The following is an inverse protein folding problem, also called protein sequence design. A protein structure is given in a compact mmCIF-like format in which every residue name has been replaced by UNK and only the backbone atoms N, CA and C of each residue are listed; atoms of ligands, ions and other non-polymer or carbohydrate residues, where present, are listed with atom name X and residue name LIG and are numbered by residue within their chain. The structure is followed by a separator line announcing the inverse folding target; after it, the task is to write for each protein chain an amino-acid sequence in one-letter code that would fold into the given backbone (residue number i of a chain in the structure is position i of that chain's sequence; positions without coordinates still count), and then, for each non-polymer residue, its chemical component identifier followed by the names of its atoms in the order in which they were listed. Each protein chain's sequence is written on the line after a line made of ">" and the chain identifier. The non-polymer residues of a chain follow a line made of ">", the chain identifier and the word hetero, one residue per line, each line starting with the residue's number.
data_IF_137532517181
#
_entry.id   IF_137532517181
#
_cell.length_a   1.000
_cell.length_b   1.000
_cell.length_c   1.000
_cell.angle_alpha   90.00
_cell.angle_beta   90.00
_cell.angle_gamma   90.00
#
_symmetry.space_group_name_H-M   'P 1'
#
loop_
_entity.id
_entity.type
_entity.pdbx_description
1 polymer ?
#
# COMPACT_ATOMS: atom_id res chain seq x y z
N UNK A 1 27.68 -1.18 2.72
CA UNK A 1 26.87 -2.17 2.77
C UNK A 1 28.55 -2.92 2.46
N UNK A 2 28.85 -2.81 1.57
CA UNK A 2 30.22 -3.49 1.43
C UNK A 2 31.33 -3.33 3.08
N UNK A 3 31.28 -2.32 3.64
CA UNK A 3 32.13 -2.51 5.09
C UNK A 3 30.91 -2.95 5.95
N UNK A 4 30.39 -3.61 6.03
CA UNK A 4 28.89 -4.35 6.81
C UNK A 4 29.55 -5.76 6.46
N UNK A 5 28.96 -6.65 5.58
CA UNK A 5 29.95 -7.79 5.25
C UNK A 5 31.74 -8.22 5.26
N UNK A 6 32.16 -7.11 5.49
CA UNK A 6 33.62 -7.32 5.89
C UNK A 6 33.68 -7.65 7.17
N UNK A 7 32.64 -6.66 8.08
CA UNK A 7 33.16 -6.99 9.71
C UNK A 7 32.17 -8.02 10.12
N UNK A 8 31.58 -9.15 10.20
CA UNK A 8 31.29 -9.98 10.28
C UNK A 8 31.51 -11.93 10.03
N UNK A 9 32.09 -12.23 9.93
CA UNK A 9 32.54 -13.61 9.62
C UNK A 9 31.72 -14.94 10.07
N UNK A 10 30.58 -14.37 10.77
CA UNK A 10 29.63 -15.94 11.25
C UNK A 10 27.90 -15.56 11.02
N UNK A 11 27.57 -13.63 11.02
CA UNK A 11 26.28 -13.38 11.02
C UNK A 11 25.77 -12.82 10.24
N UNK A 12 25.16 -12.13 8.90
CA UNK A 12 24.46 -11.36 8.63
C UNK A 12 24.61 -9.91 9.45
N UNK A 13 25.11 -8.86 9.36
CA UNK A 13 25.23 -7.68 10.69
C UNK A 13 24.07 -6.92 9.21
N UNK A 14 23.17 -6.45 9.97
CA UNK A 14 21.39 -5.83 9.33
C UNK A 14 22.11 -4.81 9.79
N UNK A 15 21.25 -3.19 9.00
CA UNK A 15 21.72 -1.45 9.71
C UNK A 15 19.62 -1.42 10.26
N UNK A 16 19.93 -0.16 10.70
CA UNK A 16 18.77 0.02 11.49
C UNK A 16 17.39 0.69 9.75
N UNK A 17 18.06 0.75 8.86
CA UNK A 17 17.31 1.61 7.73
C UNK A 17 15.97 0.57 7.47
N UNK A 18 15.31 1.65 6.71
CA UNK A 18 13.81 0.91 6.00
C UNK A 18 14.42 1.67 4.20
N UNK A 19 14.40 0.15 3.73
CA UNK A 19 14.35 0.61 1.89
C UNK A 19 13.20 0.34 1.35
N UNK A 20 12.56 1.19 0.33
CA UNK A 20 12.02 0.68 -0.33
C UNK A 20 12.25 0.11 -1.88
N UNK A 21 12.22 -0.97 -2.24
CA UNK A 21 12.70 -1.49 -3.65
C UNK A 21 10.97 -1.49 -4.44
N UNK A 22 11.83 -1.05 -5.62
CA UNK A 22 10.91 -1.22 -6.69
C UNK A 22 11.01 -2.14 -7.68
N UNK A 23 10.03 -3.35 -8.11
CA UNK A 23 10.22 -4.07 -8.95
C UNK A 23 10.16 -3.11 -10.63
N UNK A 24 11.66 -2.44 -10.96
CA UNK A 24 11.48 -2.15 -12.36
C UNK A 24 11.74 -3.56 -13.46
N UNK A 25 12.00 -2.40 -14.62
CA UNK A 25 11.94 -3.81 -16.06
C UNK A 25 13.89 -4.35 -16.15
N UNK A 26 14.18 -3.46 -15.18
CA UNK A 26 15.88 -3.69 -15.52
C UNK A 26 16.45 -3.31 -13.58
N UNK A 27 16.00 -4.63 -13.15
CA UNK A 27 16.62 -4.60 -12.02
C UNK A 27 18.15 -5.18 -11.63
N UNK A 28 18.42 -4.79 -10.64
CA UNK A 28 20.33 -5.18 -10.71
C UNK A 28 19.56 -6.27 -9.27
N UNK A 29 19.83 -7.73 -9.47
CA UNK A 29 19.50 -8.53 -8.63
C UNK A 29 20.28 -8.60 -7.61
N UNK A 30 21.65 -8.24 -7.45
CA UNK A 30 22.64 -8.86 -6.94
C UNK A 30 22.76 -7.26 -5.67
N UNK A 31 21.69 -6.22 -6.03
CA UNK A 31 22.06 -5.28 -5.02
C UNK A 31 20.75 -5.22 -4.63
N UNK A 32 19.34 -5.99 -4.84
CA UNK A 32 18.10 -6.17 -4.26
C UNK A 32 18.50 -7.42 -3.33
N UNK A 33 19.80 -8.36 -4.03
CA UNK A 33 19.68 -9.25 -2.39
C UNK A 33 20.89 -9.37 -1.40
N UNK A 34 21.51 -7.96 -1.63
CA UNK A 34 22.55 -7.21 -0.39
C UNK A 34 21.25 -6.24 -0.14
N UNK A 35 20.33 -5.90 -0.43
CA UNK A 35 19.40 -4.56 0.16
C UNK A 35 18.57 -5.88 1.17
N UNK A 36 18.32 -6.87 0.66
CA UNK A 36 17.35 -7.39 1.43
C UNK A 36 18.00 -8.52 2.95
N UNK A 37 19.20 -8.70 2.33
CA UNK A 37 19.92 -9.33 3.40
C UNK A 37 20.74 -8.46 4.97
N UNK A 38 20.85 -7.23 4.51
CA UNK A 38 21.45 -6.42 4.92
C UNK A 38 20.79 -5.14 5.50
N UNK A 39 19.78 -4.99 5.03
CA UNK A 39 18.68 -3.50 5.80
C UNK A 39 17.58 -4.50 6.66
N UNK A 40 17.39 -3.54 7.63
CA UNK A 40 16.71 -3.53 8.60
C UNK A 40 15.27 -4.06 8.44
N UNK A 41 14.35 -3.34 7.54
CA UNK A 41 13.01 -3.33 7.49
C UNK A 41 13.22 -3.17 5.58
N UNK A 42 12.58 -4.16 4.90
CA UNK A 42 12.20 -3.94 3.38
C UNK A 42 11.00 -3.55 3.27
N UNK A 43 10.65 -3.20 2.33
CA UNK A 43 9.58 -2.90 1.63
C UNK A 43 9.10 -2.91 -0.07
N UNK A 44 9.13 -4.18 -0.36
CA UNK A 44 9.05 -4.65 -1.93
C UNK A 44 8.09 -4.47 -2.54
N UNK A 45 7.79 -3.15 -3.60
CA UNK A 45 6.86 -2.54 -4.08
C UNK A 45 6.61 -3.36 -5.84
N UNK A 46 5.68 -4.02 -6.38
CA UNK A 46 5.51 -4.72 -7.65
C UNK A 46 4.00 -3.74 -8.01
N UNK A 47 4.03 -4.23 -9.46
CA UNK A 47 2.94 -4.05 -10.18
C UNK A 47 2.12 -5.60 -10.68
N UNK A 48 3.22 -6.70 -10.38
CA UNK A 48 3.29 -8.38 -10.85
C UNK A 48 3.25 -8.56 -9.91
N UNK A 49 3.88 -10.36 -10.58
CA UNK A 49 4.45 -11.24 -9.16
C UNK A 49 6.02 -10.77 -8.72
N UNK A 50 5.73 -10.95 -7.73
CA UNK A 50 7.33 -11.26 -6.58
C UNK A 50 7.94 -12.50 -7.26
N UNK A 51 9.29 -12.68 -7.72
CA UNK A 51 9.88 -13.53 -8.09
C UNK A 51 10.19 -13.99 -6.98
N UNK A 52 10.52 -15.79 -7.30
CA UNK A 52 10.63 -16.32 -6.11
C UNK A 52 12.03 -16.31 -5.58
N UNK A 53 13.10 -15.97 -5.92
CA UNK A 53 14.29 -15.51 -4.49
C UNK A 53 14.05 -14.29 -3.92
N UNK A 54 13.40 -13.61 -4.24
CA UNK A 54 13.09 -12.40 -3.46
C UNK A 54 12.38 -12.85 -2.30
N UNK A 55 11.08 -13.60 -2.94
CA UNK A 55 9.97 -13.20 -1.81
C UNK A 55 10.65 -14.51 -0.62
N UNK A 56 11.46 -15.85 -1.23
CA UNK A 56 12.34 -16.41 -0.52
C UNK A 56 13.47 -15.53 0.60
N UNK A 57 14.24 -14.24 0.00
CA UNK A 57 14.92 -14.10 1.16
C UNK A 57 14.28 -13.28 2.00
N UNK A 58 12.79 -12.07 1.22
CA UNK A 58 12.12 -11.79 2.00
C UNK A 58 11.63 -11.90 3.55
N UNK A 59 11.42 -14.02 3.08
CA UNK A 59 10.41 -14.47 3.89
C UNK A 59 11.29 -14.86 5.12
N UNK A 60 12.88 -14.72 5.10
CA UNK A 60 13.46 -15.17 6.24
C UNK A 60 13.20 -13.94 7.16
N UNK A 61 12.40 -13.22 6.88
CA UNK A 61 12.58 -11.79 7.84
C UNK A 61 11.60 -11.07 7.71
N UNK A 62 11.48 -11.00 9.24
CA UNK A 62 9.46 -11.39 10.05
C UNK A 62 9.18 -9.77 9.62
N UNK A 63 10.28 -8.66 9.36
CA UNK A 63 9.49 -6.93 9.46
C UNK A 63 9.61 -6.35 7.70
N UNK A 64 9.35 -7.74 6.95
CA UNK A 64 9.67 -7.53 5.61
C UNK A 64 8.11 -6.89 5.42
N UNK A 65 7.64 -6.14 3.83
CA UNK A 65 6.52 -5.86 3.56
C UNK A 65 6.61 -6.33 1.96
N UNK A 66 5.58 -7.19 1.32
CA UNK A 66 5.19 -6.76 0.02
C UNK A 66 4.40 -5.74 -0.69
N UNK A 67 4.23 -5.28 -1.27
CA UNK A 67 3.09 -4.11 -1.52
C UNK A 67 2.89 -4.37 -3.17
N UNK A 68 1.98 -5.04 -3.52
CA UNK A 68 1.01 -5.19 -4.62
C UNK A 68 0.30 -4.18 -5.29
N UNK A 69 0.69 -2.99 -6.32
CA UNK A 69 -0.44 -2.14 -6.54
C UNK A 69 -1.59 -2.91 -7.36
N UNK A 70 -2.53 -2.89 -6.94
CA UNK A 70 -3.62 -3.04 -8.18
C UNK A 70 -4.05 -2.03 -8.77
N UNK A 71 -4.31 -2.02 -9.94
CA UNK A 71 -4.40 -2.05 -11.66
C UNK A 71 -5.97 -1.86 -11.78
N UNK A 72 -6.17 -3.79 -11.98
CA UNK A 72 -7.71 -3.92 -12.19
C UNK A 72 -8.34 -5.16 -11.72
N UNK A 73 -8.24 -5.93 -11.87
CA UNK A 73 -8.16 -7.83 -11.68
C UNK A 73 -7.00 -7.85 -11.48
N UNK A 74 -6.83 -9.15 -10.20
CA UNK A 74 -5.59 -9.94 -10.24
C UNK A 74 -5.74 -10.88 -11.05
N UNK A 75 -4.27 -11.80 -11.75
CA UNK A 75 -4.24 -12.79 -12.10
C UNK A 75 -4.48 -13.97 -12.11
N UNK A 76 -4.43 -15.33 -12.13
CA UNK A 76 -4.61 -16.19 -11.29
C UNK A 76 -3.12 -16.48 -10.96
N UNK A 77 -1.87 -16.20 -11.96
CA UNK A 77 -0.54 -16.36 -11.34
C UNK A 77 -0.48 -14.97 -10.73
N UNK A 78 -1.07 -13.93 -10.22
CA UNK A 78 -0.58 -12.92 -8.85
C UNK A 78 -2.05 -13.09 -7.68
N UNK A 79 -2.90 -14.17 -8.11
CA UNK A 79 -3.35 -14.34 -6.53
C UNK A 79 -2.77 -15.28 -6.36
N UNK A 80 -1.99 -16.76 -6.53
CA UNK A 80 -1.33 -17.70 -6.34
C UNK A 80 0.30 -16.89 -5.53
N UNK A 81 0.74 -16.14 -6.77
CA UNK A 81 2.22 -15.51 -5.88
C UNK A 81 1.63 -14.45 -4.32
N UNK A 82 0.39 -13.52 -4.34
CA UNK A 82 -0.18 -13.16 -3.43
C UNK A 82 -0.58 -14.01 -2.41
N UNK A 83 -0.95 -14.95 -2.32
CA UNK A 83 -0.88 -16.17 -1.48
C UNK A 83 0.48 -16.96 -0.79
N UNK A 84 1.20 -17.00 -2.02
CA UNK A 84 2.58 -17.57 -1.72
C UNK A 84 3.59 -15.94 -0.79
N UNK A 85 3.27 -14.97 -0.68
CA UNK A 85 3.99 -13.71 -0.27
C UNK A 85 3.55 -13.81 1.42
N UNK A 86 1.53 -14.32 1.36
CA UNK A 86 1.19 -14.23 2.34
C UNK A 86 1.43 -15.37 3.19
N UNK A 87 2.05 -16.22 2.99
CA UNK A 87 2.71 -17.29 4.06
C UNK A 87 4.05 -17.16 4.55
N UNK A 88 4.87 -15.99 4.38
CA UNK A 88 6.13 -15.85 4.51
C UNK A 88 6.69 -14.08 5.33
N UNK A 89 5.77 -13.11 4.63
CA UNK A 89 5.83 -11.65 4.82
C UNK A 89 4.15 -11.16 4.60
N UNK A 90 4.35 -9.62 5.35
CA UNK A 90 3.45 -8.90 5.68
C UNK A 90 3.18 -8.82 3.96
N UNK A 91 1.70 -8.78 3.92
CA UNK A 91 1.20 -8.02 2.10
C UNK A 91 0.23 -6.91 2.48
N UNK A 92 0.11 -6.07 1.51
CA UNK A 92 -0.15 -5.28 1.31
C UNK A 92 -0.56 -4.91 -0.29
N UNK A 93 -1.36 -4.26 -0.44
CA UNK A 93 -2.38 -3.88 -1.60
C UNK A 93 -2.58 -2.37 -1.78
N UNK A 94 -1.78 -1.89 -2.34
CA UNK A 94 -1.82 -0.53 -3.08
C UNK A 94 -2.77 0.35 -4.29
N UNK A 95 -3.71 0.69 -3.86
CA UNK A 95 -5.02 1.25 -4.34
C UNK A 95 -4.94 2.79 -4.89
N UNK A 96 -4.74 3.28 -5.41
CA UNK A 96 -5.04 4.54 -6.21
C UNK A 96 -6.25 4.96 -6.81
N UNK A 97 -6.75 5.61 -6.01
CA UNK A 97 -8.01 6.47 -5.88
C UNK A 97 -8.06 7.87 -6.12
N UNK A 98 -9.18 7.42 -7.83
CA UNK A 98 -9.09 8.84 -8.93
C UNK A 98 -10.76 8.83 -8.73
N UNK A 99 -11.69 10.06 -8.30
CA UNK A 99 -12.99 9.70 -8.08
C UNK A 99 -13.15 10.61 -9.57
N UNK A 100 -14.54 10.14 -10.57
CA UNK A 100 -15.48 9.27 -10.08
C UNK A 100 -14.92 8.18 -10.97
N UNK A 101 -13.63 8.26 -11.06
CA UNK A 101 -13.33 6.93 -12.12
C UNK A 101 -13.21 5.71 -11.04
N UNK A 102 -12.68 5.85 -10.23
CA UNK A 102 -12.71 4.38 -9.36
C UNK A 102 -13.95 4.48 -8.20
N UNK A 103 -14.58 2.79 -8.08
CA UNK A 103 -15.50 2.83 -7.36
C UNK A 103 -15.43 2.14 -6.09
N UNK A 104 -15.68 2.24 -4.92
CA UNK A 104 -15.89 1.32 -3.93
C UNK A 104 -16.16 -0.12 -3.84
N UNK A 105 -17.13 -0.38 -5.00
CA UNK A 105 -17.97 -1.56 -5.12
C UNK A 105 -17.28 -2.43 -6.14
N UNK A 106 -16.53 -1.83 -7.13
CA UNK A 106 -15.40 -2.09 -7.94
C UNK A 106 -13.87 -2.90 -7.51
N UNK A 107 -13.60 -1.54 -6.37
CA UNK A 107 -12.53 -2.40 -5.72
C UNK A 107 -12.91 -3.48 -4.63
N UNK A 108 -13.84 -3.34 -4.15
CA UNK A 108 -14.37 -5.13 -3.41
C UNK A 108 -14.68 -6.29 -4.20
N UNK A 109 -15.00 -6.04 -5.88
CA UNK A 109 -15.34 -6.84 -6.18
C UNK A 109 -13.96 -7.26 -6.76
N UNK A 110 -12.59 -6.40 -6.74
CA UNK A 110 -11.56 -6.90 -7.18
C UNK A 110 -10.62 -7.63 -6.72
N UNK A 111 -10.47 -7.44 -5.22
CA UNK A 111 -10.17 -7.74 -3.91
C UNK A 111 -10.66 -9.15 -3.40
N UNK A 112 -11.81 -9.65 -4.13
CA UNK A 112 -12.55 -10.50 -3.83
C UNK A 112 -11.69 -11.97 -3.48
N UNK A 113 -11.13 -11.79 -5.10
CA UNK A 113 -10.27 -12.98 -5.60
C UNK A 113 -8.92 -13.21 -4.37
N UNK A 114 -8.37 -12.16 -3.63
CA UNK A 114 -7.48 -12.23 -2.44
C UNK A 114 -7.72 -11.97 -0.72
N UNK A 115 -9.29 -11.95 -0.75
CA UNK A 115 -9.31 -11.82 0.19
C UNK A 115 -9.10 -12.32 1.81
N UNK A 116 -8.44 -13.54 1.52
CA UNK A 116 -7.78 -14.26 2.36
C UNK A 116 -6.39 -14.03 2.77
N UNK A 117 -5.59 -13.60 1.70
CA UNK A 117 -4.01 -13.29 1.51
C UNK A 117 -3.82 -11.67 1.62
N UNK A 118 -4.31 -10.89 2.00
CA UNK A 118 -3.68 -9.80 2.58
C UNK A 118 -4.28 -9.20 3.62
N UNK A 119 -3.10 -8.74 4.49
CA UNK A 119 -3.29 -8.13 5.50
C UNK A 119 -3.28 -6.15 5.67
N UNK A 120 -3.15 -5.75 4.69
CA UNK A 120 -3.09 -4.30 4.76
C UNK A 120 -4.27 -3.92 3.24
N UNK A 121 -5.11 -2.86 3.41
CA UNK A 121 -5.31 -1.87 1.92
C UNK A 121 -4.68 -0.42 2.52
N UNK A 122 -3.56 -0.08 1.59
CA UNK A 122 -3.49 0.93 1.78
C UNK A 122 -4.41 1.87 0.38
N UNK A 123 -4.90 3.06 0.76
CA UNK A 123 -5.56 3.92 -0.13
C UNK A 123 -4.42 5.22 -0.53
N UNK A 124 -4.34 5.34 -1.67
CA UNK A 124 -3.05 6.53 -2.57
C UNK A 124 -3.90 7.61 -3.17
N UNK A 125 -4.26 8.86 -2.89
CA UNK A 125 -4.61 10.01 -3.57
C UNK A 125 -3.76 10.63 -4.28
N UNK A 126 -3.38 10.13 -5.55
CA UNK A 126 -2.72 10.90 -6.21
C UNK A 126 -2.96 12.40 -6.67
N UNK A 127 -2.76 13.32 -7.18
CA UNK A 127 -2.28 14.68 -7.11
C UNK A 127 -2.55 14.89 -9.10
N UNK A 128 -3.43 15.31 -9.05
CA UNK A 128 -3.89 15.53 -10.33
C UNK A 128 -3.70 16.58 -11.02
N UNK A 129 -2.89 16.78 -12.21
CA UNK A 129 -2.55 17.84 -12.97
C UNK A 129 -4.03 18.50 -13.50
N UNK A 130 -4.85 17.65 -14.23
CA UNK A 130 -6.02 18.17 -14.52
C UNK A 130 -7.18 17.56 -14.15
N UNK A 131 -8.51 17.98 -14.16
CA UNK A 131 -9.26 17.45 -13.76
C UNK A 131 -10.75 18.12 -14.73
N UNK A 132 -11.32 17.14 -15.44
CA UNK A 132 -12.50 16.88 -16.12
C UNK A 132 -14.19 17.47 -15.27
N UNK A 133 -14.75 18.28 -15.91
CA UNK A 133 -15.93 19.13 -15.45
C UNK A 133 -16.78 17.92 -14.25
N UNK A 134 -16.74 16.63 -14.25
CA UNK A 134 -17.32 15.64 -13.59
C UNK A 134 -16.71 15.55 -12.24
N UNK A 135 -14.97 15.44 -11.92
CA UNK A 135 -13.77 15.61 -11.48
C UNK A 135 -14.11 17.07 -10.10
N UNK A 136 -14.52 18.08 -10.55
CA UNK A 136 -13.93 19.60 -9.75
C UNK A 136 -14.73 19.63 -8.85
N UNK A 137 -15.80 18.37 -8.60
CA UNK A 137 -16.31 18.35 -7.11
C UNK A 137 -15.69 17.87 -5.65
N UNK A 138 -14.93 17.20 -6.54
CA UNK A 138 -14.24 15.96 -5.30
C UNK A 138 -12.52 16.97 -5.16
N UNK A 139 -12.19 17.59 -5.93
CA UNK A 139 -10.83 18.17 -5.65
C UNK A 139 -10.65 19.99 -5.40
N UNK A 140 -9.66 20.02 -4.82
CA UNK A 140 -9.48 21.49 -4.44
C UNK A 140 -8.11 21.58 -5.27
N UNK A 141 -8.18 23.24 -5.89
CA UNK A 141 -6.60 23.57 -6.63
C UNK A 141 -6.04 24.19 -5.16
N UNK A 142 -4.50 23.58 -5.60
CA UNK A 142 -3.43 24.39 -4.61
C UNK A 142 -2.56 25.21 -4.97
N UNK A 143 -3.07 25.48 -6.14
CA UNK A 143 -1.87 26.29 -7.19
C UNK A 143 -0.97 25.63 -8.56
N UNK A 144 -0.58 24.33 -7.59
CA UNK A 144 0.48 23.56 -8.75
C UNK A 144 -0.64 22.28 -9.02
N UNK A 145 -1.58 21.62 -8.27
CA UNK A 145 -2.25 20.47 -8.86
C UNK A 145 -3.38 20.39 -7.73
N UNK A 146 -4.44 19.63 -8.19
CA UNK A 146 -5.34 19.02 -7.92
C UNK A 146 -5.25 17.89 -6.55
N UNK A 147 -5.81 18.31 -5.47
CA UNK A 147 -6.09 17.45 -4.31
C UNK A 147 -7.12 17.02 -3.98
N UNK A 148 -7.53 15.70 -4.11
CA UNK A 148 -8.66 14.88 -3.62
C UNK A 148 -9.49 15.87 -2.36
N UNK A 149 -10.35 16.46 -2.00
CA UNK A 149 -10.86 16.96 -0.54
C UNK A 149 -11.07 15.54 0.30
N UNK A 150 -10.71 16.33 1.48
CA UNK A 150 -10.36 15.05 2.65
C UNK A 150 -11.91 14.53 3.09
N UNK A 151 -13.30 15.09 3.27
CA UNK A 151 -14.10 14.24 2.98
C UNK A 151 -14.23 13.23 2.24
N UNK A 152 -13.62 13.18 1.12
CA UNK A 152 -14.30 12.12 -0.20
C UNK A 152 -13.16 10.98 0.49
N UNK A 153 -11.82 11.14 0.86
CA UNK A 153 -10.95 10.43 1.03
C UNK A 153 -11.28 9.67 2.36
N UNK A 154 -12.08 9.96 3.16
CA UNK A 154 -13.36 9.47 4.13
C UNK A 154 -14.09 8.61 4.08
N UNK A 155 -14.89 9.12 3.13
CA UNK A 155 -16.06 8.70 2.77
C UNK A 155 -15.63 6.94 2.02
N UNK A 156 -14.85 7.48 0.73
CA UNK A 156 -14.46 6.10 0.53
C UNK A 156 -14.06 5.01 0.77
N UNK A 157 -13.14 5.68 2.30
CA UNK A 157 -12.24 4.18 3.42
C UNK A 157 -13.80 3.92 3.96
N UNK A 158 -14.53 4.39 4.55
CA UNK A 158 -15.60 4.34 4.98
C UNK A 158 -16.64 3.20 4.31
N UNK A 159 -16.91 3.85 2.93
CA UNK A 159 -17.73 2.75 2.17
C UNK A 159 -17.21 1.38 1.66
N UNK A 160 -15.70 0.98 1.70
CA UNK A 160 -15.07 -0.13 2.02
C UNK A 160 -14.58 -1.21 3.07
N UNK A 161 -14.56 -0.19 4.44
CA UNK A 161 -14.36 -0.72 5.94
C UNK A 161 -15.32 -2.02 5.80
N UNK A 162 -16.67 -2.15 5.55
CA UNK A 162 -17.28 -3.03 6.60
C UNK A 162 -17.00 -4.49 5.54
N UNK A 163 -16.36 -4.47 4.41
CA UNK A 163 -16.20 -5.75 3.45
C UNK A 163 -15.05 -6.09 3.86
N UNK A 164 -13.92 -4.90 4.00
CA UNK A 164 -12.66 -5.19 4.66
C UNK A 164 -12.41 -5.70 5.65
N UNK A 165 -12.99 -5.34 7.14
CA UNK A 165 -13.25 -5.77 8.26
C UNK A 165 -13.62 -7.58 8.18
N UNK A 166 -14.73 -7.72 7.64
CA UNK A 166 -15.04 -9.01 7.49
C UNK A 166 -13.80 -9.92 6.99
N UNK A 167 -12.89 -9.56 5.93
CA UNK A 167 -11.63 -10.27 5.79
C UNK A 167 -10.35 -10.12 6.42
N UNK A 168 -10.90 -9.27 7.31
CA UNK A 168 -9.29 -8.77 8.58
C UNK A 168 -8.76 -8.14 7.97
N UNK A 169 -8.88 -7.42 6.74
CA UNK A 169 -8.14 -6.59 5.91
C UNK A 169 -8.27 -4.94 7.14
N UNK A 170 -6.90 -4.52 7.03
CA UNK A 170 -6.36 -2.95 7.85
C UNK A 170 -6.87 -2.38 6.78
N UNK A 171 -7.07 -1.19 6.98
CA UNK A 171 -7.52 0.13 5.88
C UNK A 171 -6.21 1.26 6.24
N UNK A 172 -5.30 1.35 5.37
CA UNK A 172 -4.58 2.76 5.85
C UNK A 172 -5.08 3.68 4.68
N UNK A 173 -5.16 5.09 5.51
CA UNK A 173 -5.13 6.39 3.94
C UNK A 173 -4.02 7.06 4.12
N UNK A 174 -2.93 6.96 2.83
CA UNK A 174 -1.71 7.40 2.99
C UNK A 174 -1.78 9.00 2.75
N UNK A 175 -1.20 9.76 3.72
CA UNK A 175 -1.47 11.48 2.96
C UNK A 175 0.04 12.00 3.87
N UNK A 176 0.37 13.06 3.19
CA UNK A 176 1.55 13.69 3.74
C UNK A 176 0.69 14.36 4.90
N UNK A 177 1.70 15.33 5.55
CA UNK A 177 1.44 16.14 6.69
C UNK A 177 0.37 17.02 6.88
N UNK A 178 0.28 18.10 6.03
CA UNK A 178 -1.06 18.57 5.61
C UNK A 178 -2.20 17.82 5.41
N UNK A 179 -1.99 17.09 4.43
CA UNK A 179 -2.85 16.25 4.08
C UNK A 179 -3.62 15.12 5.56
N UNK A 180 -2.81 15.05 6.56
CA UNK A 180 -2.67 14.13 7.51
C UNK A 180 -4.00 14.87 8.64
N UNK A 181 -3.73 16.26 8.71
CA UNK A 181 -4.15 17.14 9.60
C UNK A 181 -5.67 17.20 9.40
N UNK A 182 -6.15 17.60 8.02
CA UNK A 182 -7.24 17.59 7.49
C UNK A 182 -8.03 16.76 7.39
N UNK A 183 -7.40 15.06 7.49
CA UNK A 183 -8.29 14.00 7.05
C UNK A 183 -8.74 13.33 9.06
N UNK A 184 -7.84 13.50 9.39
CA UNK A 184 -7.86 13.51 10.79
C UNK A 184 -9.15 13.97 11.45
N UNK A 185 -9.47 15.64 11.18
CA UNK A 185 -10.04 16.22 11.53
C UNK A 185 -11.78 15.76 11.07
N UNK A 186 -11.45 15.41 9.73
CA UNK A 186 -12.71 14.87 9.06
C UNK A 186 -13.14 13.45 9.81
N UNK A 187 -12.15 12.65 10.81
CA UNK A 187 -12.21 11.91 11.10
C UNK A 187 -13.00 11.63 12.45
N UNK A 188 -12.26 12.36 12.91
CA UNK A 188 -12.47 13.38 14.92
C UNK A 188 -13.90 13.39 14.81
N UNK A 189 -14.55 14.65 13.68
CA UNK A 189 -15.66 14.75 13.61
C UNK A 189 -16.57 13.91 13.23
N UNK A 190 -16.67 13.00 12.68
CA UNK A 190 -17.31 11.88 12.50
C UNK A 190 -17.65 10.64 13.69
N UNK A 191 -16.21 10.56 14.56
CA UNK A 191 -15.86 10.41 15.07
C UNK A 191 -17.26 10.48 16.57
N UNK A 192 -17.18 11.64 16.82
CA UNK A 192 -17.93 13.00 17.67
C UNK A 192 -19.52 12.67 17.28
N UNK A 193 -19.83 12.74 15.99
CA UNK A 193 -21.55 12.32 15.61
C UNK A 193 -21.85 11.04 15.82
N UNK A 194 -21.01 10.00 15.43
CA UNK A 194 -21.00 8.52 16.03
C UNK A 194 -21.97 8.50 17.55
N UNK A 195 -21.01 9.15 18.33
CA UNK A 195 -20.89 9.09 19.74
C UNK A 195 -22.22 9.75 20.32
N UNK A 196 -22.63 10.77 19.95
CA UNK A 196 -23.62 11.50 20.08
C UNK A 196 -24.67 10.96 18.99
N UNK A 197 -25.57 10.05 19.95
CA UNK A 197 -26.50 9.67 19.75
C UNK A 197 -27.54 9.80 20.46
N UNK A 198 -28.52 10.93 20.17
CA UNK A 198 -29.74 11.51 20.74
C UNK A 198 -30.55 9.94 21.16
#
# INVERSE_FOLDING_TARGET
>A
MDDLESKSSRYVMRDDRHYLLFNEKYNNDKLIEKIIKHGGKVTYYTDTVVPYYVFKDLAKHQDSTVVYRMRKDFTDKEVDNIALSFMGTKVVVDISVVLPNVNPYEIIRQLHSVKTNVDEVHLSFPRLKEVDTKQKKFYDFDGEAYTMKPEYKVDFADRIRVSLSVWKMYIYILTDDKDHTDVQSVIDKLKKYRKVKI
#
